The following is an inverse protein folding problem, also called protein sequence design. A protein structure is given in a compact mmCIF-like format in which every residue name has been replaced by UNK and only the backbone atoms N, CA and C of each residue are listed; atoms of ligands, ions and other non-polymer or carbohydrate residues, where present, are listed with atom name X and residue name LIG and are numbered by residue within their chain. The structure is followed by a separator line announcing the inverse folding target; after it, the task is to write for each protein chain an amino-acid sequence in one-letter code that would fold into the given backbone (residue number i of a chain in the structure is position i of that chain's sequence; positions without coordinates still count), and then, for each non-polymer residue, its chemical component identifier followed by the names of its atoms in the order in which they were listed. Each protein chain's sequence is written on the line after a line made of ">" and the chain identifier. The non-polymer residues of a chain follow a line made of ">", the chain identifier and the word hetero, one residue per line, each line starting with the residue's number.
data_IF_081137218696
#
_entry.id   IF_081137218696
#
_cell.length_a   1.000
_cell.length_b   1.000
_cell.length_c   1.000
_cell.angle_alpha   90.00
_cell.angle_beta   90.00
_cell.angle_gamma   90.00
#
_symmetry.space_group_name_H-M   'P 1'
#
loop_
_entity.id
_entity.type
_entity.pdbx_description
1 polymer ?
#
# COMPACT_ATOMS: atom_id res chain seq x y z
N UNK A 1 -29.45 -21.48 34.48
CA UNK A 1 -29.35 -21.67 32.32
C UNK A 1 -29.56 -20.47 32.11
N UNK A 2 -28.80 -19.38 31.20
CA UNK A 2 -29.10 -18.30 30.39
C UNK A 2 -28.03 -18.61 29.34
N UNK A 3 -28.48 -19.56 28.01
CA UNK A 3 -27.90 -20.12 26.68
C UNK A 3 -27.63 -18.04 26.17
N UNK A 4 -26.31 -17.58 26.43
CA UNK A 4 -26.27 -16.28 25.39
C UNK A 4 -26.12 -16.89 23.95
N UNK A 5 -26.60 -16.57 23.53
CA UNK A 5 -27.00 -16.27 21.62
C UNK A 5 -25.48 -16.67 21.28
N UNK A 6 -24.66 -17.51 20.40
CA UNK A 6 -23.67 -17.97 19.65
C UNK A 6 -23.89 -17.43 18.70
N UNK A 7 -24.44 -16.31 17.93
CA UNK A 7 -24.60 -15.16 16.26
C UNK A 7 -23.05 -15.41 16.05
N UNK A 8 -23.28 -16.13 14.81
CA UNK A 8 -22.45 -16.12 14.05
C UNK A 8 -21.90 -14.32 13.86
N UNK A 9 -20.72 -13.23 14.26
CA UNK A 9 -19.84 -12.80 13.93
C UNK A 9 -19.78 -12.56 12.35
N UNK A 10 -21.02 -12.43 11.36
CA UNK A 10 -20.72 -11.84 10.21
C UNK A 10 -20.48 -10.14 10.22
N UNK A 11 -18.95 -9.66 10.36
CA UNK A 11 -17.98 -8.99 10.03
C UNK A 11 -16.77 -9.48 9.39
N UNK A 12 -16.50 -10.35 8.28
CA UNK A 12 -16.14 -9.88 7.13
C UNK A 12 -15.86 -9.17 6.13
N UNK A 13 -15.39 -7.75 7.22
CA UNK A 13 -14.79 -6.69 6.22
C UNK A 13 -14.18 -7.23 5.17
N UNK A 14 -14.16 -7.38 4.33
CA UNK A 14 -14.34 -7.45 2.77
C UNK A 14 -13.78 -6.52 2.65
N UNK A 15 -12.31 -5.57 3.55
CA UNK A 15 -11.51 -4.41 2.99
C UNK A 15 -10.77 -5.01 1.99
N UNK A 16 -11.40 -5.17 1.01
CA UNK A 16 -10.13 -5.74 -0.49
C UNK A 16 -9.04 -4.65 -0.19
N UNK A 17 -7.63 -5.34 0.37
CA UNK A 17 -6.47 -4.83 0.10
C UNK A 17 -6.10 -4.17 -1.36
N UNK A 18 -6.02 -3.06 -1.42
CA UNK A 18 -5.63 -2.19 -2.36
C UNK A 18 -3.97 -1.46 -2.40
N UNK A 19 -3.81 -0.94 -3.69
CA UNK A 19 -2.47 0.10 -3.02
C UNK A 19 -2.49 1.43 -3.45
N UNK A 20 -1.71 1.93 -2.51
CA UNK A 20 -1.89 3.47 -2.96
C UNK A 20 -0.11 4.00 -2.71
N UNK A 21 -0.09 4.71 -3.41
CA UNK A 21 1.19 5.54 -3.63
C UNK A 21 1.14 6.39 -2.46
N UNK A 22 2.98 6.41 -2.12
CA UNK A 22 3.76 7.32 -0.92
C UNK A 22 5.04 7.48 -1.72
N UNK A 23 5.54 8.45 -1.30
CA UNK A 23 6.81 8.86 -1.79
C UNK A 23 7.58 8.14 -0.83
N UNK A 24 8.77 7.23 -1.55
CA UNK A 24 10.24 7.78 -0.69
C UNK A 24 11.35 8.45 -0.68
N UNK A 25 10.80 8.89 0.48
CA UNK A 25 11.78 10.51 0.92
C UNK A 25 13.18 10.31 1.72
N UNK A 26 13.45 8.94 1.81
CA UNK A 26 14.58 8.03 2.49
C UNK A 26 15.31 8.09 1.51
N UNK A 27 15.31 7.61 -0.69
CA UNK A 27 15.90 6.94 -1.04
C UNK A 27 15.63 7.85 -2.20
N UNK A 28 15.41 7.10 -3.33
CA UNK A 28 14.99 7.59 -4.66
C UNK A 28 13.91 9.24 -4.72
N UNK A 29 13.17 9.36 -3.53
CA UNK A 29 12.36 10.54 -3.93
C UNK A 29 11.15 10.28 -5.30
N UNK A 30 11.35 9.19 -5.46
CA UNK A 30 10.13 8.67 -5.99
C UNK A 30 8.64 7.92 -5.19
N UNK A 31 7.76 8.44 -6.02
CA UNK A 31 6.19 7.65 -5.41
C UNK A 31 6.26 6.25 -5.69
N UNK A 32 6.10 5.19 -4.99
CA UNK A 32 5.81 3.78 -5.24
C UNK A 32 4.87 3.75 -4.93
N UNK A 33 3.88 2.22 -5.04
CA UNK A 33 3.10 1.59 -5.42
C UNK A 33 3.23 0.44 -3.33
N UNK A 34 2.50 0.72 -2.57
CA UNK A 34 2.53 -0.12 -1.36
C UNK A 34 0.73 -0.21 -1.34
N UNK A 35 1.08 -2.00 -0.45
CA UNK A 35 0.06 -2.33 -0.18
C UNK A 35 -0.81 -1.07 1.05
N UNK A 36 -2.27 -1.27 1.30
CA UNK A 36 -3.32 -0.59 1.71
C UNK A 36 -3.21 -1.18 3.45
N UNK A 37 -2.93 -2.80 3.59
CA UNK A 37 -2.94 -3.31 4.84
C UNK A 37 -1.46 -2.75 5.75
N UNK A 38 -0.29 -2.94 4.74
CA UNK A 38 1.23 -2.68 5.22
C UNK A 38 1.32 -1.26 5.82
N UNK A 39 0.63 -0.38 4.39
CA UNK A 39 0.51 0.51 5.46
C UNK A 39 -0.41 1.22 6.44
N UNK A 40 -1.66 0.10 6.55
CA UNK A 40 -2.10 0.66 7.88
C UNK A 40 -1.63 -0.18 9.08
N UNK A 41 -0.55 -0.96 8.85
CA UNK A 41 -0.04 -2.10 10.25
C UNK A 41 1.06 -0.76 10.85
N UNK A 42 1.08 -0.43 11.98
CA UNK A 42 2.11 0.20 12.56
C UNK A 42 3.16 -0.66 13.16
N UNK A 43 3.10 -1.88 13.48
CA UNK A 43 4.37 -2.92 13.78
C UNK A 43 5.16 -3.27 12.52
N UNK A 44 5.00 -2.75 10.85
CA UNK A 44 6.06 -3.14 10.02
C UNK A 44 6.78 -1.86 9.96
N UNK A 45 7.82 -2.75 10.14
CA UNK A 45 8.78 -1.38 10.03
C UNK A 45 9.44 -1.32 8.67
N UNK A 46 10.00 -2.78 7.68
CA UNK A 46 10.10 -2.96 6.56
C UNK A 46 8.85 -2.61 5.53
N UNK A 47 8.78 -2.02 4.18
CA UNK A 47 8.02 -2.21 3.65
C UNK A 47 8.09 -2.39 2.67
N UNK A 48 7.23 -3.25 1.62
CA UNK A 48 7.74 -4.01 0.16
C UNK A 48 7.15 -3.00 -0.86
N UNK A 49 7.24 -2.04 -1.85
CA UNK A 49 6.63 -1.50 -2.43
C UNK A 49 6.23 -2.76 -3.97
N UNK A 50 5.37 -3.08 -4.35
CA UNK A 50 5.02 -3.20 -5.73
C UNK A 50 6.51 -3.52 -6.88
N UNK A 51 6.92 -2.63 -6.87
CA UNK A 51 8.33 -2.71 -8.12
C UNK A 51 9.21 -3.95 -7.29
N UNK A 52 9.09 -4.62 -6.09
CA UNK A 52 10.52 -5.36 -5.69
C UNK A 52 9.17 -6.74 -5.59
N UNK A 53 8.25 -6.97 -5.53
CA UNK A 53 7.34 -8.28 -5.57
C UNK A 53 8.09 -9.47 -6.17
N UNK A 54 8.62 -9.06 -6.91
CA UNK A 54 9.01 -10.57 -8.03
C UNK A 54 10.56 -10.14 -8.13
N UNK A 55 11.53 -9.95 -7.11
CA UNK A 55 12.79 -9.37 -6.74
C UNK A 55 13.25 -10.63 -5.63
N UNK A 56 13.96 -11.65 -6.13
CA UNK A 56 14.41 -12.46 -5.27
C UNK A 56 14.90 -12.26 -3.77
N UNK A 57 15.85 -11.37 -3.34
CA UNK A 57 15.81 -10.24 -2.27
C UNK A 57 15.86 -9.12 -2.19
N UNK A 58 14.74 -8.41 -2.43
CA UNK A 58 14.71 -7.17 -2.49
C UNK A 58 14.96 -6.71 -1.49
N UNK A 59 15.65 -5.34 -1.84
CA UNK A 59 16.02 -4.00 -0.27
C UNK A 59 14.83 -3.42 -0.16
N UNK A 60 13.76 -4.33 0.59
CA UNK A 60 12.65 -3.46 1.29
C UNK A 60 13.28 -2.15 2.07
N UNK A 61 11.65 -1.07 1.87
CA UNK A 61 11.95 0.35 2.08
C UNK A 61 11.36 0.72 3.39
N UNK A 62 12.16 1.00 4.52
CA UNK A 62 12.15 1.60 6.05
C UNK A 62 10.97 2.20 5.84
N UNK A 63 10.42 2.36 6.77
CA UNK A 63 8.70 2.30 6.78
C UNK A 63 9.02 4.34 7.44
N UNK A 64 9.99 4.67 8.19
CA UNK A 64 10.17 6.82 8.38
C UNK A 64 10.81 6.76 7.49
N UNK A 65 11.21 7.00 5.99
CA UNK A 65 11.42 7.11 4.80
C UNK A 65 10.24 6.97 4.19
N UNK A 66 9.02 6.65 4.54
CA UNK A 66 8.14 6.50 3.58
C UNK A 66 7.37 7.83 4.13
N UNK A 67 6.44 8.37 2.53
CA UNK A 67 5.32 9.32 3.38
C UNK A 67 3.91 9.07 4.19
N UNK A 68 3.46 9.36 5.03
CA UNK A 68 2.87 8.83 6.23
C UNK A 68 1.32 9.05 5.34
N UNK A 69 1.20 9.71 4.91
CA UNK A 69 -0.12 10.21 3.91
C UNK A 69 0.26 9.49 2.40
N UNK A 70 -0.80 9.40 1.52
CA UNK A 70 -1.40 8.89 0.37
C UNK A 70 -0.98 10.02 -0.68
N UNK A 71 -0.23 9.81 -1.50
CA UNK A 71 0.13 10.83 -2.85
C UNK A 71 -0.86 10.60 -3.98
N UNK A 72 -0.85 11.87 -4.68
CA UNK A 72 -1.15 11.53 -5.97
C UNK A 72 0.16 12.06 -6.21
N UNK A 73 1.23 11.21 -7.04
CA UNK A 73 1.87 11.58 -7.78
C UNK A 73 1.79 12.72 -8.84
N UNK A 74 3.19 13.48 -8.68
CA UNK A 74 3.19 14.30 -10.30
C UNK A 74 3.70 13.80 -11.51
N UNK A 75 3.60 13.74 -12.61
CA UNK A 75 4.41 13.66 -13.84
C UNK A 75 5.99 13.86 -13.86
N UNK A 76 6.45 12.40 -13.84
CA UNK A 76 7.97 12.42 -13.96
C UNK A 76 8.55 12.00 -12.14
N UNK A 77 7.60 11.66 -11.34
CA UNK A 77 7.61 11.37 -9.89
C UNK A 77 7.53 10.13 -9.51
N UNK A 78 7.47 9.58 -10.64
CA UNK A 78 6.61 7.71 -9.88
C UNK A 78 8.17 6.94 -10.57
N UNK A 79 7.36 6.11 -9.92
CA UNK A 79 8.94 5.29 -10.09
C UNK A 79 8.06 4.03 -11.13
N UNK A 80 9.00 3.91 -12.32
CA UNK A 80 8.50 3.34 -13.72
C UNK A 80 8.10 1.99 -13.53
N UNK A 81 8.25 0.94 -12.82
CA UNK A 81 7.83 -0.32 -12.93
C UNK A 81 7.16 0.11 -12.25
N UNK A 82 6.44 0.87 -10.73
CA UNK A 82 5.15 0.88 -10.67
C UNK A 82 4.04 1.35 -11.33
N UNK A 83 4.19 2.83 -11.93
CA UNK A 83 3.50 2.90 -13.11
C UNK A 83 2.95 2.05 -14.17
N UNK A 84 3.83 1.28 -15.13
CA UNK A 84 3.73 0.33 -15.81
C UNK A 84 3.19 -0.63 -15.42
N UNK A 85 3.08 -1.41 -14.10
CA UNK A 85 2.24 -2.44 -13.50
C UNK A 85 1.11 -2.17 -13.46
N UNK A 86 0.76 -0.73 -12.90
CA UNK A 86 -0.64 0.39 -12.69
C UNK A 86 -1.68 0.47 -13.75
N UNK A 87 -0.41 0.59 -14.65
CA UNK A 87 -1.44 0.58 -16.18
C UNK A 87 -1.71 -0.93 -16.65
N UNK A 88 -1.11 -1.81 -16.70
CA UNK A 88 -1.55 -3.22 -16.93
C UNK A 88 -2.10 -3.64 -15.90
N UNK A 89 -2.79 -3.73 -14.84
CA UNK A 89 -3.75 -4.08 -13.78
C UNK A 89 -5.06 -3.02 -13.73
N UNK A 90 -4.58 -2.08 -14.00
CA UNK A 90 -5.99 -0.70 -13.61
C UNK A 90 -5.99 -0.77 -12.20
N UNK A 91 -4.72 -0.72 -11.64
CA UNK A 91 -5.20 -0.72 -9.95
C UNK A 91 -5.86 0.15 -9.60
N UNK A 92 -7.16 0.43 -9.08
CA UNK A 92 -7.80 1.42 -8.62
C UNK A 92 -6.85 2.33 -7.53
N UNK A 93 -6.67 3.87 -8.09
CA UNK A 93 -6.04 4.81 -7.18
C UNK A 93 -7.29 5.22 -6.67
N UNK A 94 -7.66 5.16 -5.77
CA UNK A 94 -8.75 6.06 -5.01
C UNK A 94 -8.57 7.38 -5.35
N UNK A 95 -9.64 7.72 -5.57
CA UNK A 95 -9.02 9.85 -6.24
C UNK A 95 -8.88 10.04 -4.57
N UNK A 96 -8.24 11.11 -4.37
CA UNK A 96 -8.33 12.04 -3.22
C UNK A 96 -9.25 12.84 -3.20
N UNK A 97 -10.44 12.46 -2.11
CA UNK A 97 -11.19 13.45 -2.20
C UNK A 97 -10.63 14.84 -1.91
N UNK A 98 -11.47 15.70 -2.67
CA UNK A 98 -11.00 16.79 -2.55
C UNK A 98 -11.18 17.78 -1.15
#
# INVERSE_FOLDING_TARGET
>A
MTAVDDGPMTGTDSHQDFWEWHEFTGGDGWAHLYLHSEMTNPRLVMLLPWCLTDVRFPLEHDRPSISRRRVIPRPGRMCPVCTAQNERRRIEVPRACS
#
